data_IF_872692282292
#
_entry.id   IF_872692282292
#
_cell.length_a   1.000
_cell.length_b   1.000
_cell.length_c   1.000
_cell.angle_alpha   90.00
_cell.angle_beta   90.00
_cell.angle_gamma   90.00
#
_symmetry.space_group_name_H-M   'P 1'
#
loop_
_entity.id
_entity.type
_entity.pdbx_description
1 polymer ?
#
# COMPACT_ATOMS: atom_id res chain seq x y z
N UNK A 1 -5.73 -33.39 45.94
CA UNK A 1 -7.16 -32.40 45.63
C UNK A 1 -7.09 -31.52 44.44
N UNK A 2 -7.38 -31.31 43.44
CA UNK A 2 -7.63 -29.78 42.42
C UNK A 2 -8.50 -29.21 42.29
N UNK A 3 -8.69 -27.73 42.74
CA UNK A 3 -9.88 -26.94 42.66
C UNK A 3 -10.12 -26.87 41.34
N UNK A 4 -11.98 -27.80 41.20
CA UNK A 4 -12.53 -27.70 39.98
C UNK A 4 -12.78 -25.56 40.07
N UNK A 5 -12.48 -25.14 39.05
CA UNK A 5 -12.77 -23.67 38.78
C UNK A 5 -14.22 -23.85 37.95
N UNK A 6 -15.43 -23.12 38.43
CA UNK A 6 -16.42 -23.22 37.65
C UNK A 6 -16.57 -22.71 36.47
N UNK A 7 -17.00 -23.73 35.35
CA UNK A 7 -17.48 -23.32 34.15
C UNK A 7 -17.71 -21.27 33.86
N UNK A 8 -18.61 -21.08 34.71
CA UNK A 8 -19.63 -20.01 34.99
C UNK A 8 -18.52 -18.46 35.02
N UNK A 9 -16.80 -18.92 35.81
CA UNK A 9 -16.27 -17.93 35.37
C UNK A 9 -15.61 -17.34 34.60
N UNK A 10 -15.23 -18.39 33.89
CA UNK A 10 -14.89 -18.01 32.48
C UNK A 10 -15.47 -17.67 31.09
N UNK A 11 -16.96 -17.69 31.35
CA UNK A 11 -17.82 -16.51 30.61
C UNK A 11 -17.80 -15.17 31.05
N UNK A 12 -18.16 -15.29 32.29
CA UNK A 12 -18.82 -13.79 32.99
C UNK A 12 -17.06 -13.01 32.76
N UNK A 13 -15.80 -13.33 32.67
CA UNK A 13 -14.30 -12.73 32.39
C UNK A 13 -14.60 -12.08 30.87
N UNK A 14 -14.95 -13.10 30.37
CA UNK A 14 -14.89 -12.81 28.46
C UNK A 14 -15.96 -11.87 28.09
N UNK A 15 -16.81 -11.73 28.65
CA UNK A 15 -17.76 -10.56 28.89
C UNK A 15 -17.33 -9.12 29.31
N UNK A 16 -16.36 -8.92 30.33
CA UNK A 16 -15.62 -7.91 30.82
C UNK A 16 -14.76 -6.94 30.06
N UNK A 17 -14.18 -8.40 29.19
CA UNK A 17 -12.99 -8.07 27.94
C UNK A 17 -13.19 -7.52 27.11
N UNK A 18 -14.36 -7.29 26.49
CA UNK A 18 -15.21 -7.00 25.46
C UNK A 18 -15.83 -5.44 25.02
N UNK A 19 -15.81 -4.63 26.29
CA UNK A 19 -16.38 -3.58 26.67
C UNK A 19 -15.18 -2.50 26.52
N UNK A 20 -14.00 -2.76 26.88
CA UNK A 20 -13.40 -1.47 26.72
C UNK A 20 -13.09 -0.57 24.95
N UNK A 21 -13.89 0.51 24.41
CA UNK A 21 -13.79 1.48 23.70
C UNK A 21 -12.49 1.34 23.37
N UNK A 22 -12.11 0.80 21.50
CA UNK A 22 -10.90 1.01 21.65
C UNK A 22 -10.05 2.54 21.22
N UNK A 23 -10.93 2.95 21.00
CA UNK A 23 -11.42 4.64 20.35
C UNK A 23 -10.64 5.39 22.18
N UNK A 24 -10.87 4.80 23.09
CA UNK A 24 -10.90 6.02 24.31
C UNK A 24 -9.48 5.40 24.61
N UNK A 25 -9.08 3.77 24.36
CA UNK A 25 -7.48 3.83 24.68
C UNK A 25 -6.75 4.58 23.82
N UNK A 26 -7.16 4.45 21.96
CA UNK A 26 -6.12 5.18 21.28
C UNK A 26 -6.19 6.78 21.44
N UNK A 27 -7.10 7.61 22.34
CA UNK A 27 -6.85 8.58 22.65
C UNK A 27 -6.58 9.10 23.64
N UNK A 28 -6.37 8.27 24.95
CA UNK A 28 -5.47 8.19 26.08
C UNK A 28 -4.07 7.82 25.86
N UNK A 29 -3.69 7.40 24.81
CA UNK A 29 -2.38 7.14 24.25
C UNK A 29 -2.07 8.16 23.61
N UNK A 30 -2.87 8.82 22.31
CA UNK A 30 -2.53 9.83 21.44
C UNK A 30 -1.91 11.27 22.71
N UNK A 31 -2.37 11.16 23.71
CA UNK A 31 -1.96 12.16 24.99
C UNK A 31 -1.22 12.06 25.12
N UNK A 32 -0.30 10.62 25.20
CA UNK A 32 1.06 10.52 25.85
C UNK A 32 1.97 10.13 25.28
N UNK A 33 1.98 9.58 23.92
CA UNK A 33 2.63 9.99 22.49
C UNK A 33 2.88 11.36 22.68
N UNK A 34 1.78 12.27 22.46
CA UNK A 34 1.79 13.69 22.13
C UNK A 34 2.98 14.06 23.09
N UNK A 35 2.77 13.76 24.23
CA UNK A 35 3.63 14.22 25.66
C UNK A 35 5.23 13.33 25.04
N UNK A 36 5.28 12.81 24.96
CA UNK A 36 6.95 11.44 24.75
C UNK A 36 7.78 12.46 23.69
N UNK A 37 6.79 13.09 22.71
CA UNK A 37 6.99 13.65 21.18
C UNK A 37 7.82 14.90 21.58
N UNK A 38 6.53 15.89 22.35
CA UNK A 38 6.99 16.82 22.82
C UNK A 38 7.88 17.19 24.07
N UNK A 39 8.61 15.80 25.01
CA UNK A 39 9.96 15.92 25.48
C UNK A 39 10.93 15.60 24.81
N UNK A 40 10.90 14.60 23.29
CA UNK A 40 11.68 14.65 22.43
C UNK A 40 12.23 15.72 21.51
N UNK A 41 11.37 16.44 21.25
CA UNK A 41 11.46 17.81 20.85
C UNK A 41 12.38 18.26 21.41
N UNK A 42 12.10 19.16 22.72
CA UNK A 42 12.75 19.81 24.08
C UNK A 42 14.25 19.28 23.61
N UNK A 43 14.64 17.99 23.52
CA UNK A 43 15.89 17.91 23.43
C UNK A 43 16.61 18.09 22.22
N UNK A 44 15.94 17.97 20.87
CA UNK A 44 16.42 18.63 19.57
C UNK A 44 16.84 19.69 20.01
N UNK A 45 16.17 20.52 20.76
CA UNK A 45 16.09 22.17 20.52
C UNK A 45 17.73 22.62 21.17
N UNK A 46 17.88 21.45 21.87
CA UNK A 46 18.73 21.70 23.03
C UNK A 46 20.21 21.61 22.35
N UNK A 47 20.02 20.91 21.30
CA UNK A 47 21.33 20.23 20.35
C UNK A 47 21.69 21.26 19.47
N UNK A 48 20.51 21.80 19.07
CA UNK A 48 20.54 22.60 17.92
C UNK A 48 20.97 24.29 18.26
N UNK A 49 20.40 24.80 19.46
CA UNK A 49 21.07 25.98 20.81
C UNK A 49 22.56 25.96 20.34
N UNK A 50 23.15 24.73 20.93
CA UNK A 50 24.62 24.65 21.10
C UNK A 50 25.52 24.35 19.60
N UNK A 51 25.28 23.85 18.32
CA UNK A 51 26.11 23.79 17.46
C UNK A 51 26.21 24.93 16.44
N UNK A 52 27.22 25.84 16.74
CA UNK A 52 27.79 26.67 16.11
C UNK A 52 28.43 26.46 14.59
N UNK A 53 27.94 26.84 13.55
CA UNK A 53 28.15 27.19 12.49
C UNK A 53 28.97 25.74 11.67
N UNK A 54 28.18 25.22 10.41
CA UNK A 54 28.50 24.59 9.93
C UNK A 54 28.36 24.62 8.37
N UNK A 55 29.08 25.19 7.44
CA UNK A 55 28.89 24.83 5.79
C UNK A 55 28.54 23.86 4.84
N UNK A 56 27.82 23.90 4.50
CA UNK A 56 27.80 22.29 3.24
C UNK A 56 27.81 23.10 2.09
N UNK A 57 29.15 22.58 1.23
CA UNK A 57 29.65 23.23 -0.03
C UNK A 57 28.79 22.18 -1.11
N UNK A 58 27.98 22.41 -2.00
CA UNK A 58 26.58 21.52 -2.68
C UNK A 58 27.98 21.12 -3.85
N UNK A 59 27.94 20.17 -4.31
CA UNK A 59 28.33 19.62 -5.55
C UNK A 59 27.20 18.81 -6.46
N UNK A 60 26.10 19.77 -7.65
CA UNK A 60 25.48 19.48 -8.35
C UNK A 60 25.81 18.58 -9.61
N UNK A 61 25.29 17.21 -9.97
CA UNK A 61 25.51 16.83 -11.38
C UNK A 61 24.00 16.68 -11.84
N UNK A 62 24.05 17.11 -12.85
CA UNK A 62 23.32 17.47 -13.97
C UNK A 62 23.08 16.04 -15.24
N UNK A 63 22.44 15.51 -14.81
CA UNK A 63 21.91 14.60 -16.16
C UNK A 63 20.89 15.31 -17.18
N UNK A 64 21.42 15.35 -18.27
CA UNK A 64 20.57 15.82 -19.32
C UNK A 64 19.60 14.53 -20.54
N UNK A 65 18.80 14.93 -20.26
CA UNK A 65 17.91 13.93 -21.10
C UNK A 65 17.57 14.51 -22.46
N UNK A 66 17.86 13.72 -22.97
CA UNK A 66 17.58 14.13 -25.13
C UNK A 66 16.46 13.40 -25.40
N UNK A 67 15.26 14.06 -25.47
CA UNK A 67 14.56 13.21 -26.37
C UNK A 67 14.19 13.51 -27.85
N UNK A 68 13.95 12.39 -28.38
CA UNK A 68 14.33 12.26 -29.92
C UNK A 68 12.61 12.47 -30.24
N UNK A 69 11.91 12.96 -30.89
CA UNK A 69 10.77 12.79 -31.30
C UNK A 69 10.78 12.52 -32.87
N UNK A 70 9.41 11.93 -33.23
CA UNK A 70 9.42 10.96 -34.50
C UNK A 70 8.13 10.86 -34.80
N UNK A 71 8.14 12.12 -35.57
CA UNK A 71 6.45 11.79 -36.04
C UNK A 71 6.30 10.99 -37.22
N UNK A 72 4.62 10.87 -36.90
CA UNK A 72 3.84 9.72 -37.80
C UNK A 72 3.12 10.09 -37.99
N UNK A 73 2.55 10.68 -39.00
CA UNK A 73 0.88 11.07 -39.57
C UNK A 73 0.36 9.80 -40.15
N UNK A 74 -0.98 9.71 -40.00
CA UNK A 74 -2.19 9.08 -40.78
C UNK A 74 -3.04 9.77 -40.76
N UNK A 75 -3.71 9.70 -42.14
CA UNK A 75 -5.25 10.17 -42.09
C UNK A 75 -6.42 9.13 -41.51
N UNK A 76 -7.32 10.34 -41.27
CA UNK A 76 -8.38 9.53 -41.16
C UNK A 76 -9.71 10.14 -41.80
N UNK A 77 -10.34 9.15 -42.28
CA UNK A 77 -11.59 9.40 -43.35
C UNK A 77 -12.82 9.84 -42.54
N UNK A 78 -13.93 10.42 -42.89
CA UNK A 78 -14.81 10.69 -42.74
C UNK A 78 -15.91 10.10 -42.81
N UNK A 79 -17.08 9.82 -41.72
CA UNK A 79 -18.45 9.40 -41.79
C UNK A 79 -19.02 10.37 -40.84
N UNK A 80 -20.50 10.69 -41.68
CA UNK A 80 -21.53 11.30 -41.10
C UNK A 80 -22.80 10.62 -40.43
N UNK A 81 -23.38 11.63 -39.17
CA UNK A 81 -24.78 11.06 -38.95
C UNK A 81 -24.92 12.02 -37.82
N UNK A 82 -25.95 12.86 -38.66
CA UNK A 82 -26.58 13.70 -37.13
C UNK A 82 -27.77 12.96 -36.48
N UNK A 83 -29.26 13.44 -35.80
CA UNK A 83 -29.52 14.18 -34.52
C UNK A 83 -30.15 13.34 -34.10
N UNK A 84 -30.40 13.76 -32.16
CA UNK A 84 -31.94 14.00 -31.78
C UNK A 84 -31.23 14.03 -30.62
N UNK A 85 -32.54 15.06 -30.25
CA UNK A 85 -33.05 15.78 -29.19
C UNK A 85 -34.13 15.37 -27.86
N UNK A 86 -33.05 15.45 -26.74
CA UNK A 86 -34.86 15.84 -25.70
C UNK A 86 -34.07 16.33 -24.47
N UNK A 87 -35.58 17.57 -23.69
CA UNK A 87 -35.51 18.07 -22.65
C UNK A 87 -35.32 17.36 -21.71
N UNK A 88 -34.57 17.43 -20.08
CA UNK A 88 -35.53 17.25 -19.23
C UNK A 88 -35.38 18.31 -18.01
N UNK A 89 -36.19 18.18 -17.01
CA UNK A 89 -37.08 19.73 -16.97
C UNK A 89 -35.59 19.78 -15.49
N UNK A 90 -35.92 20.76 -14.74
CA UNK A 90 -35.52 21.43 -13.47
C UNK A 90 -36.14 20.99 -12.51
N UNK A 91 -35.79 20.21 -11.33
CA UNK A 91 -37.10 19.51 -10.27
C UNK A 91 -36.50 20.38 -8.84
N UNK A 92 -37.18 21.50 -8.06
CA UNK A 92 -37.11 21.40 -6.72
C UNK A 92 -36.82 21.03 -5.39
N UNK A 93 -35.63 21.36 -4.75
CA UNK A 93 -35.35 20.68 -3.50
C UNK A 93 -36.01 21.31 -2.66
N UNK A 94 -36.78 20.13 -1.92
CA UNK A 94 -37.68 20.68 -0.52
C UNK A 94 -36.84 19.64 0.82
N UNK A 95 -36.46 19.96 1.69
CA UNK A 95 -35.86 19.60 2.76
C UNK A 95 -37.16 18.59 3.82
N UNK A 96 -36.32 17.53 4.17
CA UNK A 96 -36.46 16.77 5.33
C UNK A 96 -35.81 15.65 5.86
N UNK A 97 -34.96 15.79 6.91
CA UNK A 97 -34.04 14.99 7.80
C UNK A 97 -34.59 14.38 9.22
N UNK A 98 -35.18 13.61 9.20
CA UNK A 98 -35.96 13.56 10.08
C UNK A 98 -36.33 11.92 10.35
N UNK A 99 -36.53 11.12 9.74
CA UNK A 99 -37.27 9.54 9.67
C UNK A 99 -36.22 8.60 9.23
N UNK A 100 -34.71 8.53 9.53
CA UNK A 100 -34.08 7.27 9.01
C UNK A 100 -33.96 6.30 9.87
N UNK A 101 -34.94 5.90 11.04
CA UNK A 101 -34.14 4.74 12.06
C UNK A 101 -35.43 3.35 11.89
N UNK A 102 -36.80 3.93 11.26
CA UNK A 102 -37.68 2.60 10.94
C UNK A 102 -37.36 2.12 9.16
N UNK A 103 -36.77 2.88 8.38
CA UNK A 103 -37.04 2.09 6.96
C UNK A 103 -35.99 1.06 6.77
N UNK A 104 -35.08 0.77 7.61
CA UNK A 104 -34.56 -0.10 7.36
C UNK A 104 -34.95 -1.59 6.71
N UNK A 105 -36.38 -1.63 7.43
CA UNK A 105 -37.03 -3.24 6.98
C UNK A 105 -37.17 -3.32 5.37
N UNK A 106 -37.25 -2.46 4.54
CA UNK A 106 -38.29 -2.57 3.38
C UNK A 106 -37.38 -2.01 1.98
N UNK A 107 -36.28 -1.95 1.93
CA UNK A 107 -35.41 -1.86 0.89
C UNK A 107 -35.66 -3.00 -0.06
N UNK A 108 -35.92 -2.70 -1.55
CA UNK A 108 -36.15 -3.31 -1.89
C UNK A 108 -34.84 -3.86 -2.71
N UNK A 109 -35.23 -5.06 -3.54
CA UNK A 109 -33.89 -6.05 -4.06
C UNK A 109 -32.72 -5.47 -5.01
N UNK A 110 -34.04 -4.22 -5.61
CA UNK A 110 -33.43 -3.24 -6.94
C UNK A 110 -32.37 -2.13 -5.65
N UNK A 111 -32.41 -1.69 -4.73
CA UNK A 111 -31.70 -0.66 -4.35
C UNK A 111 -30.59 -1.75 -3.57
N UNK A 112 -30.95 -3.09 -3.32
CA UNK A 112 -29.69 -3.69 -2.85
C UNK A 112 -28.50 -3.87 -3.74
N UNK A 113 -28.65 -4.13 -4.35
CA UNK A 113 -28.46 -4.49 -6.12
C UNK A 113 -27.46 -3.01 -6.61
N UNK A 114 -28.19 -1.97 -6.28
CA UNK A 114 -27.63 -0.79 -6.79
C UNK A 114 -26.74 -0.11 -5.66
N UNK A 115 -26.72 -0.46 -4.54
CA UNK A 115 -25.85 -0.55 -3.67
C UNK A 115 -24.77 -0.91 -3.77
N UNK A 116 -24.71 -2.36 -4.07
CA UNK A 116 -23.44 -3.81 -4.65
C UNK A 116 -23.25 -3.46 -5.81
N UNK A 117 -23.75 -2.51 -6.62
CA UNK A 117 -23.28 -1.70 -7.80
C UNK A 117 -22.13 -0.54 -7.41
N UNK A 118 -22.94 0.33 -6.38
CA UNK A 118 -22.29 1.30 -6.08
C UNK A 118 -20.50 1.23 -5.44
N UNK A 119 -20.95 -0.09 -4.54
CA UNK A 119 -19.60 -0.45 -3.84
C UNK A 119 -18.57 -0.92 -4.92
N UNK A 120 -19.12 -1.57 -5.83
CA UNK A 120 -17.98 -2.73 -6.74
C UNK A 120 -17.57 -1.58 -7.37
N UNK A 121 -18.15 -0.44 -8.13
CA UNK A 121 -17.60 0.82 -8.62
C UNK A 121 -16.46 1.57 -7.59
N UNK A 122 -17.00 1.67 -6.56
CA UNK A 122 -16.01 2.25 -5.80
C UNK A 122 -14.54 1.51 -5.29
N UNK A 123 -14.77 -0.16 -5.35
CA UNK A 123 -13.62 -0.45 -5.17
C UNK A 123 -12.62 -0.99 -6.62
N UNK A 124 -13.19 -0.29 -7.82
CA UNK A 124 -12.87 0.32 -9.16
C UNK A 124 -11.79 1.36 -9.23
N UNK A 125 -12.79 2.44 -8.39
CA UNK A 125 -12.53 3.29 -8.45
C UNK A 125 -11.60 4.20 -7.58
N UNK A 126 -10.95 3.33 -6.82
CA UNK A 126 -10.18 3.83 -5.76
C UNK A 126 -8.86 3.00 -5.95
N UNK A 127 -8.64 2.28 -7.44
CA UNK A 127 -6.79 1.85 -7.63
C UNK A 127 -6.11 2.55 -6.98
N UNK A 128 -5.61 3.53 -6.14
CA UNK A 128 -4.63 4.07 -5.63
C UNK A 128 -5.23 4.46 -3.98
N UNK A 129 -4.42 4.12 -3.27
CA UNK A 129 -4.54 4.54 -1.62
C UNK A 129 -4.70 6.39 -1.96
N UNK A 130 -5.57 6.69 -1.66
CA UNK A 130 -5.59 8.11 -2.01
C UNK A 130 -4.75 8.97 -0.71
N UNK A 131 -4.84 8.07 0.04
CA UNK A 131 -3.78 8.64 1.36
C UNK A 131 -2.36 8.84 0.73
N UNK A 132 -1.84 8.20 -0.30
CA UNK A 132 -0.62 7.90 -0.28
C UNK A 132 0.12 8.84 -1.31
N UNK A 133 -0.53 10.21 -1.35
CA UNK A 133 -0.64 11.47 -1.84
C UNK A 133 1.57 11.23 -1.94
N UNK A 134 2.36 11.66 -2.72
CA UNK A 134 3.73 11.86 -2.68
C UNK A 134 3.95 13.03 -1.55
N UNK A 135 4.61 12.15 -0.66
CA UNK A 135 5.03 13.77 0.62
C UNK A 135 6.07 14.72 -0.67
N UNK A 136 5.68 15.13 -1.24
CA UNK A 136 7.29 15.93 -1.74
C UNK A 136 8.18 16.49 -0.22
N UNK A 137 9.35 15.63 -0.62
CA UNK A 137 10.47 15.44 0.13
C UNK A 137 11.00 16.73 0.04
N UNK A 138 11.37 17.49 1.20
CA UNK A 138 12.56 18.66 1.34
C UNK A 138 13.66 18.75 0.43
N UNK A 139 12.83 19.45 -0.83
CA UNK A 139 14.07 20.28 -1.60
C UNK A 139 13.64 21.46 -2.91
N UNK A 140 12.79 21.84 -2.85
CA UNK A 140 12.19 22.75 -3.08
C UNK A 140 12.24 24.08 -2.90
N UNK A 141 13.43 25.30 -2.82
CA UNK A 141 13.23 26.04 -2.50
C UNK A 141 12.57 27.46 -2.03
N UNK A 142 10.91 26.89 -2.31
CA UNK A 142 9.99 27.84 -2.16
C UNK A 142 8.82 27.42 -1.81
N UNK A 143 9.19 26.59 -1.07
CA UNK A 143 7.57 25.92 -0.06
C UNK A 143 7.08 26.65 1.31
N UNK A 144 5.95 27.12 1.15
CA UNK A 144 5.02 27.79 2.33
C UNK A 144 5.68 26.91 3.88
N UNK A 145 5.69 28.08 4.55
CA UNK A 145 5.52 27.61 6.20
C UNK A 145 4.35 26.49 6.16
N UNK A 146 3.25 27.01 5.70
CA UNK A 146 2.04 26.09 5.92
C UNK A 146 1.90 24.77 4.93
N UNK A 147 3.11 25.16 4.22
CA UNK A 147 3.04 23.20 3.52
C UNK A 147 3.91 22.34 4.14
N UNK A 148 4.82 22.83 4.34
CA UNK A 148 5.69 22.12 5.91
C UNK A 148 4.52 21.70 7.07
N UNK A 149 3.91 22.28 7.36
CA UNK A 149 3.19 22.33 8.28
C UNK A 149 1.77 21.29 7.65
N UNK A 150 1.66 20.90 6.69
CA UNK A 150 0.49 20.12 6.04
C UNK A 150 1.24 18.97 5.72
N UNK A 151 2.52 19.11 5.41
CA UNK A 151 3.09 17.67 5.06
C UNK A 151 3.43 16.52 6.46
N UNK A 152 3.89 17.22 6.92
CA UNK A 152 3.89 17.24 8.41
C UNK A 152 2.85 16.25 9.35
N UNK A 153 1.61 17.24 8.84
CA UNK A 153 0.35 16.17 9.11
C UNK A 153 -0.58 15.42 8.48
N UNK A 154 0.16 15.38 7.22
CA UNK A 154 0.07 14.49 6.20
C UNK A 154 0.75 13.30 6.69
N UNK A 155 2.15 13.12 6.89
CA UNK A 155 2.88 12.26 7.67
C UNK A 155 2.57 11.37 8.89
N UNK A 156 2.23 12.13 10.07
CA UNK A 156 1.93 12.05 11.05
C UNK A 156 0.52 10.78 11.05
N UNK A 157 -0.43 11.49 10.32
CA UNK A 157 -1.81 10.83 9.77
C UNK A 157 -1.69 9.22 9.09
N UNK A 158 -0.33 9.35 8.28
CA UNK A 158 0.06 7.87 7.88
C UNK A 158 0.24 7.01 8.62
N UNK A 159 1.73 7.84 9.83
CA UNK A 159 2.03 6.62 10.46
C UNK A 159 0.51 6.27 11.62
N UNK A 160 0.01 7.40 11.97
CA UNK A 160 -1.51 7.02 12.90
C UNK A 160 -1.94 5.77 12.20
N UNK A 161 -2.25 5.82 10.71
CA UNK A 161 -3.25 4.69 10.46
C UNK A 161 -2.17 3.17 10.27
N UNK A 162 -1.20 3.06 10.06
CA UNK A 162 -0.08 2.21 10.10
C UNK A 162 -0.03 1.73 11.66
N UNK A 163 -0.22 2.34 12.35
CA UNK A 163 -0.20 1.64 13.78
C UNK A 163 -1.79 0.82 13.96
N UNK A 164 -2.81 1.75 13.82
CA UNK A 164 -4.20 1.42 13.85
C UNK A 164 -4.10 0.28 12.90
N UNK A 165 -3.54 -0.14 11.43
CA UNK A 165 -3.72 -1.32 10.87
C UNK A 165 -2.83 -2.68 11.63
N UNK A 166 -1.59 -1.91 12.22
CA UNK A 166 -0.94 -2.94 12.88
C UNK A 166 -1.60 -3.45 14.31
N UNK A 167 -2.11 -2.56 15.02
CA UNK A 167 -3.09 -2.91 15.71
C UNK A 167 -4.22 -3.61 15.82
N UNK A 168 -5.27 -3.85 14.50
CA UNK A 168 -5.83 -4.77 13.93
C UNK A 168 -5.76 -6.13 13.62
N UNK A 169 -4.46 -5.87 13.06
CA UNK A 169 -3.45 -7.40 12.66
C UNK A 169 -3.23 -8.09 13.61
N UNK A 170 -2.70 -7.43 14.64
CA UNK A 170 -2.27 -8.25 16.16
C UNK A 170 -3.71 -8.55 16.71
N UNK A 171 -4.53 -7.90 16.77
CA UNK A 171 -5.89 -8.57 17.49
C UNK A 171 -6.60 -9.73 16.79
N UNK A 172 -6.26 -10.13 15.51
CA UNK A 172 -7.03 -11.03 14.56
C UNK A 172 -6.15 -11.99 14.63
N UNK A 173 -4.94 -12.07 15.28
CA UNK A 173 -3.71 -12.84 14.81
C UNK A 173 -2.89 -13.30 13.35
N UNK A 174 -3.20 -11.91 12.67
CA UNK A 174 -2.67 -11.80 11.55
C UNK A 174 -1.37 -11.26 10.79
N UNK A 175 -0.42 -12.18 11.91
CA UNK A 175 1.18 -11.98 11.45
C UNK A 175 1.30 -13.47 11.21
N UNK A 176 1.97 -13.99 10.34
CA UNK A 176 2.57 -15.05 9.74
C UNK A 176 3.13 -15.63 10.90
N UNK A 177 3.49 -16.85 11.44
CA UNK A 177 4.46 -16.84 12.31
C UNK A 177 4.82 -16.30 13.69
N UNK A 178 4.11 -15.32 14.32
CA UNK A 178 4.08 -14.67 15.05
C UNK A 178 3.06 -14.86 16.35
N UNK A 179 3.09 -15.31 17.21
CA UNK A 179 2.09 -15.00 18.23
C UNK A 179 2.34 -13.41 19.30
N UNK A 180 1.30 -13.02 19.03
CA UNK A 180 1.60 -11.97 19.65
C UNK A 180 0.58 -11.68 21.23
N UNK A 181 1.77 -12.24 22.32
CA UNK A 181 1.34 -12.13 23.51
C UNK A 181 0.37 -10.77 23.95
N UNK A 182 1.14 -9.40 23.84
CA UNK A 182 0.82 -8.00 24.26
C UNK A 182 0.28 -6.96 23.11
N UNK A 183 -0.78 -7.19 23.14
CA UNK A 183 -1.88 -6.36 21.81
C UNK A 183 -1.36 -4.99 21.79
N UNK A 184 -1.21 -4.30 22.79
CA UNK A 184 -0.27 -3.09 22.97
C UNK A 184 1.10 -2.87 23.25
N UNK A 185 1.71 -2.69 22.59
CA UNK A 185 3.32 -3.24 22.76
C UNK A 185 4.01 -1.84 22.14
N UNK A 186 5.23 -1.83 22.79
CA UNK A 186 5.92 -0.37 22.45
C UNK A 186 6.59 -0.73 20.67
N UNK A 187 6.83 -2.03 20.24
CA UNK A 187 7.25 -1.86 18.85
C UNK A 187 5.79 -1.85 17.89
N UNK A 188 4.75 -1.39 18.16
CA UNK A 188 3.38 -1.10 17.63
C UNK A 188 3.73 0.61 17.05
N UNK A 189 4.35 1.52 17.92
CA UNK A 189 4.49 2.58 17.29
C UNK A 189 5.57 2.83 16.19
N UNK A 190 6.41 1.84 16.01
CA UNK A 190 7.83 1.59 15.20
C UNK A 190 7.13 0.63 14.03
N UNK A 191 6.47 1.35 13.02
CA UNK A 191 5.85 0.42 11.98
C UNK A 191 7.17 -0.50 11.33
N UNK A 192 8.46 0.56 11.43
CA UNK A 192 9.54 0.19 10.40
C UNK A 192 10.64 -1.11 11.02
N UNK A 193 10.13 -0.96 12.52
CA UNK A 193 11.29 -1.52 12.94
C UNK A 193 10.77 -2.78 13.94
N UNK A 194 9.24 -3.01 13.65
CA UNK A 194 8.80 -4.26 14.44
C UNK A 194 9.24 -5.46 14.16
N UNK A 195 9.34 -5.91 15.17
CA UNK A 195 9.92 -7.48 14.76
C UNK A 195 8.72 -8.48 14.70
N UNK A 196 7.41 -7.90 14.42
CA UNK A 196 6.47 -8.48 13.66
C UNK A 196 6.32 -8.49 12.75
N UNK A 197 7.03 -7.49 11.58
CA UNK A 197 6.89 -8.18 10.49
C UNK A 197 8.43 -8.75 9.92
N UNK A 198 9.12 -9.50 10.77
CA UNK A 198 10.68 -9.70 10.03
C UNK A 198 10.26 -10.66 8.97
N UNK A 199 9.13 -11.61 9.60
CA UNK A 199 8.65 -12.97 8.74
C UNK A 199 7.49 -12.58 7.77
N UNK A 200 7.39 -11.40 7.61
CA UNK A 200 6.53 -10.85 6.32
C UNK A 200 7.54 -10.02 5.56
N UNK A 201 8.65 -9.64 6.04
CA UNK A 201 9.89 -9.07 5.27
C UNK A 201 10.92 -10.23 4.05
N UNK A 202 10.78 -11.19 5.05
CA UNK A 202 11.21 -12.25 4.28
C UNK A 202 10.68 -12.74 2.85
N UNK A 203 9.01 -12.92 3.45
CA UNK A 203 8.14 -13.54 2.46
C UNK A 203 8.51 -12.62 1.46
N UNK A 204 7.95 -11.32 1.57
CA UNK A 204 7.79 -10.63 0.68
C UNK A 204 9.31 -10.42 -0.47
N UNK A 205 10.32 -10.33 0.10
CA UNK A 205 11.77 -10.22 -0.36
C UNK A 205 11.78 -11.63 -1.28
N UNK A 206 11.22 -13.03 -0.66
CA UNK A 206 11.46 -14.03 -1.74
C UNK A 206 10.51 -13.91 -2.78
N UNK A 207 9.05 -13.27 -2.31
CA UNK A 207 8.07 -13.33 -3.61
C UNK A 207 8.31 -12.30 -4.86
N UNK A 208 9.39 -11.10 -4.51
CA UNK A 208 9.75 -10.46 -5.14
C UNK A 208 10.72 -11.17 -6.39
N UNK A 209 11.62 -11.80 -5.57
CA UNK A 209 13.01 -12.80 -6.15
C UNK A 209 12.33 -13.50 -7.48
N UNK A 210 11.30 -14.23 -6.73
CA UNK A 210 10.65 -15.40 -7.84
C UNK A 210 9.82 -14.82 -8.88
N UNK A 211 9.34 -13.39 -8.80
CA UNK A 211 8.82 -12.42 -9.65
C UNK A 211 9.73 -12.05 -10.65
N UNK A 212 10.86 -11.57 -10.13
CA UNK A 212 11.98 -11.07 -11.48
C UNK A 212 12.56 -12.55 -11.34
N UNK A 213 12.53 -13.36 -11.27
CA UNK A 213 13.08 -14.58 -12.20
C UNK A 213 12.09 -15.39 -13.27
N UNK A 214 11.09 -15.67 -12.44
CA UNK A 214 9.63 -15.55 -13.53
C UNK A 214 9.32 -14.73 -14.42
N UNK A 215 10.19 -13.25 -14.70
CA UNK A 215 9.92 -12.39 -15.70
C UNK A 215 11.23 -12.75 -16.43
N UNK A 216 12.24 -12.78 -15.88
CA UNK A 216 13.67 -13.36 -16.65
C UNK A 216 13.38 -14.22 -17.54
N UNK A 217 12.62 -15.71 -17.13
CA UNK A 217 12.34 -16.88 -17.47
C UNK A 217 11.35 -16.95 -18.79
N UNK A 218 10.31 -15.64 -18.68
CA UNK A 218 8.99 -15.93 -19.17
C UNK A 218 8.19 -16.46 -18.92
N UNK A 219 8.21 -16.81 -17.25
CA UNK A 219 7.37 -17.72 -16.92
C UNK A 219 5.80 -17.25 -16.65
N UNK A 220 5.12 -17.10 -17.53
CA UNK A 220 3.30 -16.69 -17.29
C UNK A 220 2.93 -17.29 -16.09
N UNK A 221 3.18 -18.97 -16.07
CA UNK A 221 2.42 -19.66 -14.56
C UNK A 221 2.59 -18.58 -13.35
N UNK A 222 4.20 -18.69 -13.17
CA UNK A 222 4.22 -17.91 -11.85
C UNK A 222 3.87 -16.49 -11.40
N UNK A 223 4.04 -15.73 -12.51
CA UNK A 223 3.47 -14.53 -12.50
C UNK A 223 1.91 -14.48 -11.87
N UNK A 224 1.63 -14.84 -13.01
CA UNK A 224 -0.41 -14.86 -12.83
C UNK A 224 -0.47 -15.50 -11.54
N UNK A 225 0.07 -16.13 -10.75
CA UNK A 225 -0.30 -16.71 -9.45
C UNK A 225 0.64 -16.08 -8.03
N UNK A 226 1.63 -14.80 -8.07
CA UNK A 226 2.36 -13.91 -7.78
C UNK A 226 1.73 -12.26 -7.47
N UNK A 227 0.91 -12.33 -8.71
CA UNK A 227 0.80 -10.70 -8.73
C UNK A 227 -0.72 -10.82 -9.20
N UNK A 228 -0.82 -9.72 -9.21
CA UNK A 228 -2.76 -9.52 -9.36
C UNK A 228 -2.76 -8.09 -10.17
N UNK A 229 -4.14 -7.59 -10.72
CA UNK A 229 -4.54 -6.61 -10.56
C UNK A 229 -3.39 -5.86 -11.95
N UNK A 230 -3.28 -4.55 -11.84
CA UNK A 230 -2.56 -4.05 -13.24
C UNK A 230 -1.55 -4.12 -13.52
N UNK A 231 -0.76 -4.87 -12.60
CA UNK A 231 0.69 -5.05 -12.24
C UNK A 231 0.92 -6.50 -13.05
N UNK A 232 -0.10 -7.31 -13.02
CA UNK A 232 -0.40 -8.53 -13.57
C UNK A 232 -0.04 -8.17 -15.19
N UNK A 233 -1.02 -7.78 -15.04
CA UNK A 233 -1.31 -6.89 -16.92
C UNK A 233 -0.02 -6.67 -17.31
N UNK A 234 0.57 -5.57 -16.53
CA UNK A 234 1.61 -5.11 -16.90
C UNK A 234 2.83 -6.32 -17.26
N UNK A 235 3.03 -6.90 -16.52
CA UNK A 235 4.42 -8.15 -16.62
C UNK A 235 4.15 -8.69 -18.02
N UNK A 236 2.95 -9.10 -18.02
CA UNK A 236 2.15 -10.18 -19.07
C UNK A 236 2.47 -9.42 -20.28
N UNK A 237 2.01 -8.18 -20.35
CA UNK A 237 2.36 -7.49 -21.43
C UNK A 237 4.08 -7.11 -21.92
N UNK A 238 5.10 -7.42 -20.78
CA UNK A 238 6.21 -7.02 -20.99
C UNK A 238 6.89 -8.42 -21.41
N UNK A 239 6.59 -9.64 -20.97
CA UNK A 239 6.88 -11.03 -21.46
C UNK A 239 6.83 -11.44 -22.37
N UNK A 240 4.94 -11.02 -23.10
CA UNK A 240 4.75 -10.96 -24.53
C UNK A 240 5.40 -10.50 -25.39
N UNK A 241 5.75 -9.38 -24.92
CA UNK A 241 7.27 -8.56 -26.03
C UNK A 241 7.87 -8.66 -25.79
N UNK A 242 9.07 -9.65 -25.35
CA UNK A 242 10.09 -10.15 -25.17
C UNK A 242 10.54 -11.00 -26.48
N UNK A 243 11.80 -10.66 -26.54
CA UNK A 243 12.09 -11.41 -28.03
C UNK A 243 12.69 -12.70 -27.78
N UNK A 244 12.00 -13.94 -28.02
CA UNK A 244 11.80 -15.34 -28.10
C UNK A 244 13.46 -15.44 -28.24
N UNK A 245 14.03 -14.67 -29.21
CA UNK A 245 15.55 -14.87 -29.64
C UNK A 245 16.44 -15.09 -28.78
N UNK A 246 16.35 -13.70 -27.76
CA UNK A 246 17.08 -13.91 -26.26
C UNK A 246 16.97 -14.35 -25.01
N UNK A 247 17.82 -14.72 -24.27
CA UNK A 247 17.75 -15.37 -22.82
C UNK A 247 17.93 -14.33 -22.10
N UNK A 248 17.18 -14.03 -21.19
CA UNK A 248 17.53 -12.72 -20.11
C UNK A 248 17.69 -13.51 -18.92
N UNK A 249 18.82 -13.57 -18.25
CA UNK A 249 19.12 -14.04 -17.14
C UNK A 249 19.47 -12.76 -15.91
N UNK A 250 18.81 -13.39 -14.76
CA UNK A 250 18.60 -12.03 -13.49
C UNK A 250 19.52 -12.61 -12.20
N UNK A 251 20.08 -12.03 -11.99
CA UNK A 251 20.64 -12.07 -11.10
C UNK A 251 20.40 -11.46 -9.47
N UNK A 252 20.35 -11.89 -8.34
CA UNK A 252 19.74 -10.87 -7.45
C UNK A 252 21.54 -11.18 -6.36
N UNK A 253 22.27 -10.11 -6.46
CA UNK A 253 23.32 -9.64 -5.45
C UNK A 253 23.42 -9.44 -4.03
N UNK A 254 21.81 -9.25 -3.79
CA UNK A 254 21.95 -8.79 -2.37
C UNK A 254 21.23 -7.66 -1.87
N UNK A 255 20.38 -7.50 -0.85
CA UNK A 255 19.82 -6.06 -0.33
C UNK A 255 20.89 -5.26 0.15
N UNK A 256 21.28 -3.75 -0.54
CA UNK A 256 21.74 -2.70 -0.23
C UNK A 256 21.36 -2.44 1.13
N UNK A 257 19.88 -2.25 1.22
CA UNK A 257 19.43 -1.87 2.81
C UNK A 257 18.21 -2.81 2.57
N UNK A 258 18.15 -3.34 3.87
CA UNK A 258 16.75 -4.49 4.25
C UNK A 258 15.69 -4.29 3.51
N UNK A 259 15.07 -5.17 3.51
CA UNK A 259 13.47 -4.63 2.92
C UNK A 259 12.79 -3.97 3.96
N UNK A 260 11.93 -3.03 3.36
CA UNK A 260 11.75 -1.94 4.59
C UNK A 260 9.69 -1.62 3.76
N UNK A 261 8.91 -2.07 5.05
CA UNK A 261 7.78 -1.50 5.44
C UNK A 261 7.40 -0.05 5.29
N UNK A 262 6.97 0.50 4.44
CA UNK A 262 6.59 1.58 4.42
C UNK A 262 5.27 1.91 5.08
N UNK A 263 4.07 1.58 4.27
CA UNK A 263 2.62 1.69 4.58
C UNK A 263 2.17 0.20 4.99
N UNK A 264 1.20 0.22 5.99
CA UNK A 264 0.23 -1.04 5.80
C UNK A 264 -1.18 -0.32 6.32
N UNK A 265 -2.19 -1.30 5.62
CA UNK A 265 -3.58 -0.86 5.69
C UNK A 265 -4.23 -2.21 6.21
N UNK A 266 -5.03 -2.23 6.68
CA UNK A 266 -5.85 -3.67 7.41
C UNK A 266 -7.75 -3.57 7.43
N UNK A 267 -8.15 -3.97 6.70
CA UNK A 267 -9.46 -3.42 6.57
C UNK A 267 -10.00 -4.55 6.41
N UNK A 268 -11.35 -4.56 7.00
CA UNK A 268 -12.42 -5.76 6.65
C UNK A 268 -13.10 -6.01 5.54
N UNK A 269 -12.82 -7.26 4.38
CA UNK A 269 -13.69 -6.72 3.43
C UNK A 269 -13.87 -8.36 3.42
N UNK A 270 -13.97 -9.05 3.81
CA UNK A 270 -14.99 -9.98 4.05
C UNK A 270 -16.63 -9.75 4.50
N UNK A 271 -17.15 -9.26 3.71
CA UNK A 271 -18.87 -9.26 3.84
C UNK A 271 -19.99 -10.23 4.51
N UNK A 272 -18.93 -11.70 4.14
CA UNK A 272 -20.18 -12.67 4.50
C UNK A 272 -20.23 -12.51 5.91
N UNK A 273 -22.22 -12.98 5.98
CA UNK A 273 -22.48 -13.14 7.34
C UNK A 273 -21.86 -13.55 8.64
N UNK A 274 -21.27 -15.08 8.16
CA UNK A 274 -20.30 -15.83 9.08
C UNK A 274 -18.76 -15.48 8.43
N UNK A 275 -18.47 -15.95 10.00
CA UNK A 275 -16.72 -16.02 9.86
C UNK A 275 -16.06 -16.89 9.41
N UNK A 276 -15.15 -16.32 8.35
CA UNK A 276 -14.26 -17.64 7.17
C UNK A 276 -14.06 -18.59 7.96
N UNK A 277 -13.87 -19.64 7.77
CA UNK A 277 -13.69 -21.05 8.33
C UNK A 277 -11.85 -21.38 8.70
N UNK A 278 -11.24 -19.90 7.58
CA UNK A 278 -9.82 -20.48 7.75
C UNK A 278 -9.14 -18.72 7.90
N UNK A 279 -8.62 -18.60 8.82
CA UNK A 279 -8.28 -17.12 8.51
C UNK A 279 -9.13 -16.01 9.29
N UNK A 280 -9.25 -14.86 9.07
CA UNK A 280 -9.74 -13.78 9.41
C UNK A 280 -10.31 -12.90 7.91
N UNK A 281 -11.18 -12.09 8.59
CA UNK A 281 -12.13 -11.11 7.53
C UNK A 281 -11.30 -9.72 7.29
N UNK A 282 -9.89 -9.70 7.38
CA UNK A 282 -8.47 -8.70 6.88
C UNK A 282 -8.60 -8.83 5.50
N UNK A 283 -8.32 -7.81 4.89
CA UNK A 283 -7.65 -7.85 3.45
C UNK A 283 -6.37 -6.94 4.00
N UNK A 284 -5.48 -7.08 3.87
CA UNK A 284 -4.62 -6.48 4.03
C UNK A 284 -3.34 -6.20 2.77
N UNK A 285 -3.06 -4.63 2.94
CA UNK A 285 -1.73 -4.10 1.89
C UNK A 285 -0.89 -3.51 2.83
N UNK A 286 0.12 -3.98 1.90
CA UNK A 286 1.16 -3.42 2.59
C UNK A 286 2.39 -2.97 1.42
N UNK A 287 2.62 -1.65 1.41
CA UNK A 287 3.61 -1.05 0.95
C UNK A 287 5.56 -1.20 1.10
N UNK A 288 5.96 -1.67 0.23
CA UNK A 288 7.36 -2.19 0.86
C UNK A 288 8.38 -1.33 -0.17
N UNK A 289 8.96 -1.04 0.45
CA UNK A 289 10.61 -0.57 -0.07
C UNK A 289 11.53 -2.01 -0.05
N UNK A 290 12.15 -1.95 -1.59
CA UNK A 290 12.57 -2.76 -1.96
C UNK A 290 14.66 -2.28 -2.43
N UNK A 291 15.73 -2.11 -1.93
CA UNK A 291 16.86 -1.00 -2.14
C UNK A 291 18.12 -2.22 -2.39
N UNK A 292 18.09 -2.59 -3.49
CA UNK A 292 18.71 -4.06 -3.76
C UNK A 292 19.63 -4.13 -4.95
N UNK A 293 20.44 -4.80 -4.76
CA UNK A 293 21.82 -4.27 -5.80
C UNK A 293 21.37 -5.85 -7.24
N UNK A 294 21.54 -5.71 -8.50
CA UNK A 294 20.57 -6.79 -9.31
C UNK A 294 22.18 -6.44 -10.49
N UNK A 295 22.10 -7.77 -11.14
CA UNK A 295 22.29 -7.76 -12.70
C UNK A 295 21.27 -8.78 -13.53
N UNK A 296 21.37 -7.89 -14.63
CA UNK A 296 20.47 -8.68 -15.68
C UNK A 296 21.49 -8.77 -17.30
N UNK A 297 21.56 -9.68 -17.18
CA UNK A 297 22.57 -10.20 -18.73
C UNK A 297 21.60 -10.89 -19.86
N UNK A 298 21.31 -10.07 -21.24
CA UNK A 298 20.88 -10.78 -22.24
C UNK A 298 21.66 -11.69 -23.02
N UNK A 299 21.39 -12.55 -23.34
CA UNK A 299 22.33 -13.67 -24.14
C UNK A 299 21.40 -14.01 -25.45
N UNK A 300 22.18 -14.09 -26.80
CA UNK A 300 21.50 -14.90 -27.99
C UNK A 300 21.00 -16.33 -27.29
N UNK A 301 20.14 -17.20 -28.25
CA UNK A 301 20.26 -18.49 -27.62
C UNK A 301 21.27 -19.36 -28.30
N UNK A 302 22.16 -19.06 -29.03
CA UNK A 302 23.70 -19.52 -29.32
C UNK A 302 24.56 -19.30 -27.68
N UNK A 303 24.04 -18.46 -26.84
CA UNK A 303 24.91 -18.41 -25.24
C UNK A 303 25.65 -16.79 -25.56
N UNK A 304 26.50 -16.08 -26.78
CA UNK A 304 26.73 -14.94 -26.77
C UNK A 304 25.86 -13.75 -26.44
N UNK A 305 26.85 -13.39 -25.45
CA UNK A 305 26.30 -12.08 -24.40
C UNK A 305 26.05 -10.95 -25.64
N UNK A 306 25.06 -10.26 -25.90
CA UNK A 306 24.05 -9.63 -26.06
C UNK A 306 24.03 -8.12 -25.57
N UNK A 307 23.71 -8.27 -24.36
CA UNK A 307 23.55 -7.16 -23.62
C UNK A 307 23.77 -7.32 -22.13
N UNK A 308 24.05 -6.14 -21.55
CA UNK A 308 24.53 -6.30 -19.72
C UNK A 308 25.76 -6.12 -19.16
N UNK A 309 26.00 -6.12 -17.97
CA UNK A 309 27.03 -6.43 -17.50
C UNK A 309 26.69 -6.72 -16.21
N UNK A 310 27.63 -7.57 -16.10
CA UNK A 310 28.04 -8.67 -14.64
C UNK A 310 27.75 -7.60 -13.17
N UNK A 311 28.28 -6.46 -13.30
CA UNK A 311 28.26 -5.57 -12.09
C UNK A 311 27.13 -5.34 -11.93
N UNK A 312 26.84 -5.46 -10.28
CA UNK A 312 25.83 -4.97 -9.67
C UNK A 312 25.35 -3.51 -9.73
N UNK A 313 23.97 -3.02 -10.16
CA UNK A 313 23.00 -2.32 -10.66
C UNK A 313 22.29 -1.86 -9.04
N UNK A 314 22.68 -0.60 -8.46
CA UNK A 314 21.47 -0.05 -7.41
C UNK A 314 19.93 -0.20 -7.68
N UNK A 315 18.68 -1.12 -7.61
CA UNK A 315 17.29 -0.95 -7.76
C UNK A 315 16.71 -0.45 -6.67
N UNK A 316 15.90 0.32 -6.39
CA UNK A 316 15.12 0.79 -5.49
C UNK A 316 13.64 0.63 -6.27
N UNK A 317 12.52 -0.26 -5.42
CA UNK A 317 10.88 -0.35 -6.16
C UNK A 317 10.31 -0.39 -5.01
N UNK A 318 9.49 0.42 -5.35
CA UNK A 318 7.76 0.20 -4.00
C UNK A 318 6.96 -0.75 -4.93
N UNK A 319 6.62 -1.28 -3.98
CA UNK A 319 5.73 -3.08 -4.76
C UNK A 319 4.25 -2.70 -3.73
N UNK A 320 3.17 -2.70 -3.97
CA UNK A 320 2.49 -2.87 -3.25
C UNK A 320 1.72 -4.20 -3.10
N UNK A 321 1.95 -5.02 -2.01
CA UNK A 321 1.37 -6.50 -1.64
C UNK A 321 0.13 -6.45 -1.14
N UNK A 322 -0.37 -7.59 -1.37
CA UNK A 322 -1.91 -7.75 -0.41
C UNK A 322 -2.04 -9.13 -1.01
N UNK A 323 -3.23 -9.29 0.58
CA UNK A 323 -3.19 -10.43 0.73
C UNK A 323 -4.63 -10.62 1.42
N UNK A 324 -5.32 -11.09 1.02
CA UNK A 324 -6.95 -11.60 1.58
C UNK A 324 -6.56 -12.80 2.62
N UNK A 325 -6.83 -12.40 4.04
CA UNK A 325 -6.58 -13.13 5.35
C UNK A 325 -7.51 -14.21 5.62
N UNK A 326 -8.26 -14.17 4.75
CA UNK A 326 -9.59 -15.26 4.69
C UNK A 326 -9.49 -16.34 3.76
N UNK A 327 -8.71 -16.98 2.89
CA UNK A 327 -7.82 -17.71 2.01
C UNK A 327 -6.34 -17.91 2.42
N UNK A 328 -6.26 -19.56 2.14
CA UNK A 328 -4.80 -19.31 2.37
C UNK A 328 -3.93 -19.56 1.07
N UNK A 329 -3.67 -18.16 0.49
CA UNK A 329 -3.31 -17.27 -0.25
C UNK A 329 -2.31 -16.64 0.16
N UNK A 330 -0.65 -17.00 -0.78
CA UNK A 330 0.45 -16.28 -0.74
C UNK A 330 0.20 -14.86 -0.64
N UNK A 331 1.54 -14.19 -0.82
CA UNK A 331 0.90 -12.54 -0.97
C UNK A 331 1.27 -12.23 -1.95
N UNK A 332 0.79 -11.84 -2.88
CA UNK A 332 0.34 -11.41 -4.24
C UNK A 332 0.69 -9.55 -4.34
N UNK A 333 1.78 -9.51 -5.57
CA UNK A 333 2.27 -8.31 -5.89
C UNK A 333 1.00 -7.61 -6.54
N UNK A 334 -0.10 -6.23 -6.07
CA UNK A 334 -0.94 -5.55 -6.87
C UNK A 334 -0.22 -4.51 -7.72
N UNK A 335 0.34 -3.91 -7.02
CA UNK A 335 0.89 -2.33 -7.58
C UNK A 335 2.32 -2.01 -7.64
N UNK A 336 3.13 -1.05 -8.53
CA UNK A 336 3.89 -0.76 -8.67
C UNK A 336 3.85 0.60 -8.55
N UNK A 337 4.58 1.39 -7.39
CA UNK A 337 5.13 2.87 -6.96
C UNK A 337 6.40 3.21 -7.64
N UNK A 338 6.79 4.41 -8.36
CA UNK A 338 7.64 4.83 -9.07
C UNK A 338 7.49 6.15 -8.14
N UNK A 339 9.21 6.70 -7.83
CA UNK A 339 9.36 7.63 -7.43
C UNK A 339 9.64 8.62 -8.23
N UNK A 340 8.76 9.82 -7.97
CA UNK A 340 9.13 11.07 -8.82
C UNK A 340 7.79 11.19 -9.83
N UNK A 341 6.60 10.12 -9.72
CA UNK A 341 5.36 10.63 -10.26
C UNK A 341 4.47 11.13 -9.23
N UNK A 342 4.14 12.55 -9.59
CA UNK A 342 3.07 13.30 -8.68
C UNK A 342 2.08 12.46 -9.54
N UNK A 343 0.90 12.33 -8.44
CA UNK A 343 -0.23 11.59 -8.93
C UNK A 343 -1.13 12.97 -9.74
N UNK A 344 -1.18 13.13 -10.89
CA UNK A 344 -1.89 13.53 -11.56
C UNK A 344 -3.40 13.88 -11.19
N UNK A 345 -3.98 13.99 -10.01
CA UNK A 345 -5.52 14.13 -9.82
C UNK A 345 -6.05 14.83 -10.72
N UNK A 346 -6.43 14.21 -11.78
CA UNK A 346 -7.53 14.82 -13.01
C UNK A 346 -8.43 15.52 -12.01
N UNK A 347 -8.91 16.36 -11.86
CA UNK A 347 -9.38 17.06 -11.18
C UNK A 347 -10.79 17.43 -12.10
N UNK A 348 -11.61 16.42 -12.45
CA UNK A 348 -12.98 16.57 -13.25
C UNK A 348 -13.67 17.78 -12.44
N UNK A 349 -13.70 18.93 -13.29
CA UNK A 349 -14.42 19.96 -12.48
C UNK A 349 -16.11 20.06 -13.03
#
# INVERSE_FOLDING_TARGET
MPHHRSSSDLVQQRQKLSSTDPLAVLATYSSKAAGMYAQSWRRIDSVFRNSGGFSIVRRCYTTRTVLQKTDKKHPHTQSTTEPSSSNVKRGKRSSKTSEKQNEIGQMTNEERLKELEMVSAIEHLAPFDVWAAPVNTFGEMGASILDHVRAFFATQGNWFRNVIALYRMATENAFPGVKVKNRISTPLFSVQSTPWLVPFRQTTLDTYKRIQQAIASGDDKTIKRLTAADYQSQQLKFIRGQDSSKVYVWKFHGEKKPCKVVSIRAVQAHLGSEEPKIGNRLLVQALVKFDTMQSLQVYSKRGALLQGDETPKNVVEYLVFQKRMWYDAPWVVRDRLYEGIEAKVSTSA
#
